data_IF_006641223870
#
_entry.id   IF_006641223870
#
_cell.length_a   1.000
_cell.length_b   1.000
_cell.length_c   1.000
_cell.angle_alpha   90.00
_cell.angle_beta   90.00
_cell.angle_gamma   90.00
#
_symmetry.space_group_name_H-M   'P 1'
#
loop_
_entity.id
_entity.type
_entity.pdbx_description
1 polymer ?
#
# COMPACT_ATOMS: atom_id res chain seq x y z
N UNK A 1 -28.54 -3.16 -23.82
CA UNK A 1 -27.60 -4.61 -23.54
C UNK A 1 -26.36 -4.32 -22.19
N UNK A 2 -26.94 -4.79 -20.77
CA UNK A 2 -26.13 -4.42 -20.04
C UNK A 2 -24.90 -5.34 -20.08
N UNK A 3 -23.89 -4.28 -19.87
CA UNK A 3 -22.40 -4.85 -20.08
C UNK A 3 -22.69 -5.86 -18.90
N UNK A 4 -22.47 -7.53 -18.50
CA UNK A 4 -22.34 -8.06 -17.69
C UNK A 4 -20.92 -7.49 -16.46
N UNK A 5 -20.72 -6.99 -15.31
CA UNK A 5 -19.81 -6.12 -14.71
C UNK A 5 -19.01 -7.23 -14.55
N UNK A 6 -18.09 -7.24 -15.05
CA UNK A 6 -16.47 -8.38 -14.79
C UNK A 6 -16.40 -8.34 -13.56
N UNK A 7 -16.18 -9.39 -12.18
CA UNK A 7 -16.29 -9.26 -11.06
C UNK A 7 -15.07 -9.79 -10.72
N UNK A 8 -14.35 -8.29 -10.29
CA UNK A 8 -12.65 -8.61 -10.09
C UNK A 8 -13.04 -8.80 -8.70
N UNK A 9 -12.15 -10.02 -8.51
CA UNK A 9 -11.79 -10.63 -7.07
C UNK A 9 -10.61 -10.78 -6.60
N UNK A 10 -10.00 -11.08 -5.80
CA UNK A 10 -8.85 -11.75 -5.08
C UNK A 10 -9.37 -13.06 -4.16
N UNK A 11 -8.95 -14.12 -4.53
CA UNK A 11 -9.15 -14.78 -3.12
C UNK A 11 -7.74 -15.75 -2.70
N UNK A 12 -8.10 -16.03 -1.57
CA UNK A 12 -6.44 -16.77 -0.84
C UNK A 12 -6.99 -17.73 -0.76
N UNK A 13 -5.45 -18.41 -1.78
CA UNK A 13 -6.23 -20.18 -1.39
C UNK A 13 -5.21 -20.59 -0.02
N UNK A 14 -6.44 -21.72 0.43
CA UNK A 14 -5.92 -21.75 1.93
C UNK A 14 -4.26 -23.17 1.73
N UNK A 15 -3.23 -22.72 2.39
CA UNK A 15 -1.89 -22.72 2.13
C UNK A 15 -1.56 -22.65 1.16
N UNK A 16 -1.65 -21.67 0.57
CA UNK A 16 -1.49 -21.16 -1.08
C UNK A 16 -1.76 -20.31 -1.58
N UNK A 17 -1.80 -19.74 -3.11
CA UNK A 17 -1.37 -18.77 -3.12
C UNK A 17 -2.31 -17.50 -3.57
N UNK A 18 -2.37 -16.62 -4.24
CA UNK A 18 -3.32 -15.75 -3.99
C UNK A 18 -3.82 -15.83 -5.45
N UNK A 19 -4.89 -16.05 -6.26
CA UNK A 19 -6.04 -15.93 -7.25
C UNK A 19 -6.72 -14.99 -7.77
N UNK A 20 -6.48 -13.76 -7.82
CA UNK A 20 -6.81 -13.15 -8.75
C UNK A 20 -7.38 -12.93 -10.38
N UNK A 21 -8.68 -12.66 -10.41
CA UNK A 21 -9.69 -13.01 -11.19
C UNK A 21 -10.29 -11.50 -11.96
N UNK A 22 -10.85 -11.67 -13.44
CA UNK A 22 -11.57 -9.85 -13.94
C UNK A 22 -10.57 -9.38 -14.95
N UNK A 23 -9.55 -10.37 -15.10
CA UNK A 23 -8.56 -9.61 -16.22
C UNK A 23 -7.78 -8.56 -15.94
N UNK A 24 -7.05 -8.10 -14.95
CA UNK A 24 -7.02 -6.76 -14.40
C UNK A 24 -5.24 -6.61 -14.84
N UNK A 25 -4.79 -5.34 -15.10
CA UNK A 25 -3.50 -5.26 -15.54
C UNK A 25 -3.15 -5.49 -14.51
N UNK A 26 -1.53 -5.62 -14.73
CA UNK A 26 -0.26 -6.22 -13.67
C UNK A 26 0.60 -5.53 -14.03
N UNK A 27 1.47 -4.38 -13.08
CA UNK A 27 2.54 -3.80 -13.07
C UNK A 27 3.64 -4.41 -11.72
N UNK A 28 4.81 -4.50 -12.25
CA UNK A 28 6.06 -4.16 -11.64
C UNK A 28 6.73 -2.59 -11.65
N UNK A 29 6.27 -2.14 -9.66
CA UNK A 29 6.51 -1.01 -10.18
C UNK A 29 8.17 -1.02 -9.03
N UNK A 30 9.02 -0.13 -9.56
CA UNK A 30 10.06 0.56 -9.00
C UNK A 30 10.17 1.91 -8.21
N UNK A 31 10.37 1.74 -7.08
CA UNK A 31 10.93 2.78 -5.58
C UNK A 31 12.18 4.06 -6.73
N UNK A 32 11.77 5.26 -7.06
CA UNK A 32 12.76 6.18 -7.36
C UNK A 32 13.22 7.19 -6.40
N UNK A 33 14.32 7.49 -6.11
CA UNK A 33 14.90 8.32 -4.99
C UNK A 33 15.19 9.30 -5.58
N UNK A 34 15.66 10.35 -4.86
CA UNK A 34 16.36 12.06 -4.78
C UNK A 34 17.63 12.07 -4.96
N UNK A 35 18.71 12.51 -5.31
CA UNK A 35 19.90 12.61 -5.09
C UNK A 35 20.45 12.15 -3.63
N UNK A 36 19.39 12.50 -2.48
CA UNK A 36 20.05 12.26 -0.90
C UNK A 36 19.06 11.10 -1.00
N UNK A 37 18.99 10.19 -1.78
CA UNK A 37 18.24 9.28 -0.98
C UNK A 37 17.32 9.01 -0.96
N UNK A 38 16.21 10.26 -0.56
CA UNK A 38 14.78 9.82 -0.27
C UNK A 38 13.60 9.48 -1.16
N UNK A 39 12.84 8.46 -0.72
CA UNK A 39 12.09 7.99 -1.75
C UNK A 39 10.70 8.95 -2.39
N UNK A 40 10.76 9.01 -3.77
CA UNK A 40 9.56 10.49 -4.17
C UNK A 40 8.64 9.16 -4.41
N UNK A 41 9.08 8.67 -5.86
CA UNK A 41 7.77 7.81 -6.46
C UNK A 41 7.85 6.66 -6.85
N UNK A 42 6.97 5.78 -6.71
CA UNK A 42 6.22 4.58 -7.98
C UNK A 42 6.22 4.84 -9.17
N UNK A 43 7.17 4.45 -9.82
CA UNK A 43 7.28 4.27 -11.45
C UNK A 43 7.10 2.92 -11.93
N UNK A 44 5.85 2.62 -12.85
CA UNK A 44 6.06 1.33 -13.85
C UNK A 44 7.10 1.04 -14.23
N UNK A 45 7.76 0.07 -14.09
CA UNK A 45 8.94 -0.59 -14.63
C UNK A 45 8.49 -1.77 -15.69
N UNK A 46 7.28 -2.17 -15.80
CA UNK A 46 7.39 -3.13 -16.46
C UNK A 46 5.49 -3.59 -16.43
N UNK A 47 4.77 -3.68 -17.18
CA UNK A 47 3.52 -4.33 -17.63
C UNK A 47 3.60 -5.85 -18.16
N UNK A 48 3.16 -7.31 -17.10
CA UNK A 48 2.83 -7.99 -17.36
C UNK A 48 1.72 -8.29 -18.47
N UNK A 49 2.05 -9.42 -19.30
CA UNK A 49 0.53 -9.69 -20.60
C UNK A 49 -0.90 -9.85 -19.40
N UNK A 50 -1.56 -9.46 -20.27
CA UNK A 50 -3.05 -8.72 -19.42
C UNK A 50 -3.71 -10.27 -19.63
N UNK A 51 -4.28 -11.21 -18.39
CA UNK A 51 -4.54 -12.29 -17.97
C UNK A 51 -5.90 -12.13 -17.17
N UNK A 52 -6.88 -13.05 -17.46
CA UNK A 52 -7.75 -13.56 -16.94
C UNK A 52 -7.85 -13.63 -15.30
N UNK A 53 -6.96 -14.65 -15.23
CA UNK A 53 -6.29 -14.92 -14.22
C UNK A 53 -4.81 -14.97 -13.66
N UNK A 54 -4.96 -14.31 -12.28
CA UNK A 54 -3.26 -14.32 -12.01
C UNK A 54 -2.81 -15.34 -10.77
N UNK A 55 -2.26 -16.28 -10.98
CA UNK A 55 -2.15 -17.18 -9.81
C UNK A 55 -0.60 -16.47 -8.93
N UNK A 56 -0.66 -15.59 -7.77
CA UNK A 56 0.41 -14.90 -7.42
C UNK A 56 1.17 -15.39 -6.16
N UNK A 57 2.34 -15.78 -6.04
CA UNK A 57 2.83 -16.24 -4.77
C UNK A 57 2.52 -15.67 -3.50
N UNK A 58 2.09 -16.40 -2.44
CA UNK A 58 2.05 -15.78 -0.86
C UNK A 58 3.11 -16.45 0.14
N UNK A 59 4.15 -17.70 -0.32
CA UNK A 59 4.85 -18.23 0.57
C UNK A 59 5.74 -17.90 0.41
N UNK A 60 6.68 -16.89 -0.12
CA UNK A 60 7.63 -16.02 -0.46
C UNK A 60 8.91 -17.31 -1.10
N UNK A 61 8.43 -18.34 -1.39
CA UNK A 61 9.62 -19.53 -1.92
C UNK A 61 9.39 -19.44 -3.61
N UNK A 62 8.62 -19.13 -3.74
CA UNK A 62 8.89 -19.42 -5.67
C UNK A 62 9.78 -19.09 -6.17
N UNK A 63 10.15 -19.50 -7.70
CA UNK A 63 11.29 -19.41 -7.94
C UNK A 63 10.52 -18.89 -9.31
N UNK A 64 9.69 -18.12 -9.67
CA UNK A 64 8.91 -17.36 -11.02
C UNK A 64 8.38 -16.59 -10.18
N UNK A 65 8.55 -15.72 -9.26
CA UNK A 65 8.04 -14.71 -8.54
C UNK A 65 7.68 -13.55 -9.57
N UNK A 66 6.47 -12.94 -9.27
CA UNK A 66 6.06 -12.60 -8.85
C UNK A 66 4.75 -14.05 -8.88
N UNK A 67 4.65 -14.91 -9.29
CA UNK A 67 3.76 -16.15 -9.71
C UNK A 67 4.11 -17.07 -9.20
N UNK A 68 3.32 -18.00 -8.59
CA UNK A 68 3.35 -19.42 -7.70
C UNK A 68 3.68 -20.08 -9.17
N UNK A 69 4.56 -21.02 -8.39
CA UNK A 69 5.21 -22.09 -9.29
C UNK A 69 4.89 -23.36 -7.96
N UNK A 70 4.25 -23.66 -7.50
CA UNK A 70 3.89 -24.63 -6.95
C UNK A 70 4.77 -24.93 -5.39
N UNK A 71 5.60 -24.36 -4.99
CA UNK A 71 6.80 -24.08 -4.25
C UNK A 71 5.58 -24.40 -2.66
N UNK A 72 4.74 -23.37 -2.68
CA UNK A 72 4.19 -23.70 -1.37
C UNK A 72 3.87 -25.16 -1.02
N UNK A 73 3.77 -26.01 -1.87
CA UNK A 73 3.14 -27.43 -1.44
C UNK A 73 4.26 -28.21 -1.01
N UNK A 74 5.51 -28.05 -1.53
CA UNK A 74 7.02 -28.85 -1.53
C UNK A 74 7.07 -28.60 0.42
N UNK A 75 7.37 -27.28 0.50
CA UNK A 75 7.22 -26.51 1.96
C UNK A 75 6.56 -26.84 2.98
N UNK A 76 5.22 -27.07 2.54
CA UNK A 76 4.17 -27.53 3.54
C UNK A 76 4.02 -25.77 4.16
N UNK A 77 4.24 -24.94 3.11
CA UNK A 77 3.47 -23.41 3.67
C UNK A 77 1.67 -23.29 4.75
N UNK A 78 2.27 -23.20 6.17
CA UNK A 78 0.87 -22.94 6.58
C UNK A 78 0.36 -21.13 6.11
N UNK A 79 -0.53 -21.31 5.80
CA UNK A 79 -1.18 -20.03 5.67
C UNK A 79 -2.26 -19.47 6.09
N UNK A 80 -2.33 -20.02 7.32
CA UNK A 80 -3.43 -19.99 8.50
C UNK A 80 -3.35 -17.81 8.94
N UNK A 81 -4.25 -17.48 9.04
CA UNK A 81 -4.49 -16.01 9.04
C UNK A 81 -4.27 -15.51 11.09
N UNK A 82 -3.03 -14.84 10.83
CA UNK A 82 -2.91 -14.09 12.84
C UNK A 82 -2.81 -13.40 12.82
N UNK A 83 -3.31 -12.64 11.66
CA UNK A 83 -3.35 -10.74 11.93
C UNK A 83 -4.63 -10.79 12.90
N UNK A 84 -3.91 -9.63 13.67
CA UNK A 84 -4.87 -9.13 14.48
C UNK A 84 -6.56 -9.02 13.52
N UNK A 85 -7.78 -8.65 13.89
CA UNK A 85 -8.86 -8.17 13.46
C UNK A 85 -9.37 -6.71 14.23
N UNK A 86 -8.21 -6.21 14.65
CA UNK A 86 -8.92 -5.03 15.48
C UNK A 86 -8.77 -3.91 14.85
N UNK A 87 -9.77 -2.99 14.68
CA UNK A 87 -10.23 -1.98 13.80
C UNK A 87 -8.56 -1.00 13.40
N UNK A 88 -8.35 -0.38 12.20
CA UNK A 88 -7.04 0.40 12.03
C UNK A 88 -6.57 1.48 13.23
N UNK A 89 -8.11 2.43 13.27
CA UNK A 89 -7.73 3.30 14.70
C UNK A 89 -7.60 2.62 16.19
N UNK A 90 -7.67 1.57 15.80
CA UNK A 90 -7.30 0.87 17.27
C UNK A 90 -5.96 0.58 17.79
N UNK A 91 -5.28 0.29 16.27
CA UNK A 91 -3.58 0.32 16.55
C UNK A 91 -3.14 1.78 16.43
N UNK A 92 -3.68 2.41 15.74
CA UNK A 92 -2.67 3.72 15.33
C UNK A 92 -2.42 4.51 16.42
N UNK A 93 -1.43 5.16 16.22
CA UNK A 93 -1.20 6.67 16.91
C UNK A 93 -1.85 7.95 16.56
N UNK A 94 -1.97 8.95 16.89
CA UNK A 94 -2.73 9.96 16.50
C UNK A 94 -1.62 10.75 16.83
N UNK A 95 -1.23 11.76 15.91
CA UNK A 95 -0.14 13.23 15.66
C UNK A 95 -1.08 14.37 15.43
N UNK A 96 -1.00 14.81 15.99
CA UNK A 96 -1.61 16.36 15.69
C UNK A 96 -0.93 17.42 15.05
N UNK A 97 -1.20 18.06 14.17
CA UNK A 97 -0.86 19.46 13.75
C UNK A 97 -1.63 20.62 13.53
N UNK A 98 -1.66 21.46 12.95
CA UNK A 98 -2.23 22.69 12.94
C UNK A 98 -3.67 22.40 12.02
N UNK A 99 -3.43 22.39 10.74
CA UNK A 99 -4.41 21.55 9.52
C UNK A 99 -4.51 20.33 9.43
N UNK A 100 -3.39 19.38 9.59
CA UNK A 100 -3.32 18.03 9.13
C UNK A 100 -3.73 17.19 10.68
N UNK A 101 -3.88 16.06 10.62
CA UNK A 101 -4.19 14.89 11.68
C UNK A 101 -3.46 13.81 10.70
N UNK A 102 -2.40 12.93 11.57
CA UNK A 102 -2.32 11.58 11.10
C UNK A 102 -2.61 10.74 11.64
N UNK A 103 -3.08 9.50 11.59
CA UNK A 103 -3.01 8.08 12.32
C UNK A 103 -1.88 7.39 11.58
N UNK A 104 -1.12 6.70 12.55
CA UNK A 104 0.27 6.12 12.35
C UNK A 104 -0.09 4.52 12.94
N UNK A 105 -0.39 3.36 11.95
CA UNK A 105 -0.64 2.30 12.77
C UNK A 105 1.07 1.84 12.38
N UNK A 106 2.35 1.74 13.28
CA UNK A 106 3.48 1.86 12.71
C UNK A 106 3.54 0.02 12.53
N UNK A 107 2.73 -1.10 13.14
CA UNK A 107 3.00 -2.72 12.54
C UNK A 107 2.53 -2.68 11.55
N UNK A 108 2.03 -1.81 10.02
CA UNK A 108 2.33 -2.36 9.13
C UNK A 108 3.25 -1.77 7.88
N UNK A 109 4.51 -0.88 8.68
CA UNK A 109 5.30 -0.48 7.97
C UNK A 109 5.86 -0.84 7.34
N UNK A 110 6.39 -1.04 5.61
CA UNK A 110 7.05 -2.04 5.25
C UNK A 110 8.50 -1.47 4.96
N UNK A 111 8.89 -0.28 5.40
CA UNK A 111 9.90 0.41 5.25
C UNK A 111 10.08 0.72 3.61
N UNK A 112 9.58 1.65 3.00
CA UNK A 112 9.82 2.35 1.83
C UNK A 112 10.05 3.25 1.86
N UNK A 113 10.41 4.06 3.15
CA UNK A 113 10.17 5.08 3.45
C UNK A 113 10.21 6.29 2.61
N UNK A 114 8.88 6.50 2.38
CA UNK A 114 7.69 7.58 1.57
C UNK A 114 7.46 8.72 2.42
N UNK A 115 7.49 8.34 3.46
CA UNK A 115 7.38 9.28 4.74
C UNK A 115 8.46 10.06 5.60
N UNK A 116 10.02 10.12 4.86
CA UNK A 116 10.87 10.39 5.21
C UNK A 116 11.95 11.71 5.04
N UNK A 117 11.11 12.05 4.07
CA UNK A 117 11.32 13.56 3.34
C UNK A 117 10.84 14.65 4.15
N UNK A 118 11.93 15.69 4.00
CA UNK A 118 12.10 17.09 4.51
C UNK A 118 12.19 17.07 5.93
N UNK A 119 12.81 16.06 6.58
CA UNK A 119 12.92 15.82 8.01
C UNK A 119 11.35 15.09 8.57
N UNK A 120 11.15 14.23 7.67
CA UNK A 120 9.75 13.28 7.73
C UNK A 120 8.32 13.66 8.16
N UNK A 121 7.30 13.08 8.15
CA UNK A 121 6.25 13.25 7.71
C UNK A 121 5.51 13.78 9.49
N UNK A 122 6.34 13.54 10.23
CA UNK A 122 6.04 13.70 11.93
C UNK A 122 6.46 15.09 12.20
N UNK A 123 7.29 15.93 11.30
CA UNK A 123 8.19 16.93 11.60
C UNK A 123 6.87 18.18 10.29
N UNK A 124 6.43 17.67 9.34
CA UNK A 124 5.79 17.98 8.35
C UNK A 124 4.42 18.40 8.77
N UNK A 125 3.88 17.73 9.70
CA UNK A 125 2.42 17.88 10.36
C UNK A 125 2.25 18.79 11.28
N UNK A 126 3.08 19.20 11.67
CA UNK A 126 3.62 19.82 13.17
C UNK A 126 3.41 21.46 12.15
N UNK A 127 4.15 21.83 10.97
CA UNK A 127 4.14 23.07 10.35
C UNK A 127 2.76 23.32 9.35
N UNK A 128 1.95 22.34 9.22
CA UNK A 128 0.88 21.82 8.17
C UNK A 128 0.05 23.27 8.16
N UNK A 129 0.33 24.60 8.79
CA UNK A 129 -0.25 25.81 8.51
C UNK A 129 0.78 26.50 6.90
N UNK A 130 2.08 25.90 7.00
CA UNK A 130 2.79 26.57 5.58
C UNK A 130 2.29 25.44 4.48
N UNK A 131 2.19 26.19 3.49
CA UNK A 131 1.58 25.14 2.46
C UNK A 131 2.28 24.17 1.56
N UNK A 132 4.11 24.51 1.58
CA UNK A 132 4.61 23.19 1.38
C UNK A 132 4.75 22.22 2.21
N UNK A 133 5.02 22.85 3.41
CA UNK A 133 4.85 21.36 4.51
C UNK A 133 4.08 20.35 4.51
N UNK A 134 2.39 21.44 4.10
CA UNK A 134 1.34 20.58 3.97
C UNK A 134 1.20 19.33 2.88
N UNK A 135 1.39 20.30 1.88
CA UNK A 135 1.80 19.48 0.37
C UNK A 135 2.27 18.17 0.50
N UNK A 136 4.00 18.33 1.11
CA UNK A 136 4.51 17.28 1.08
C UNK A 136 3.97 16.29 1.91
N UNK A 137 3.21 16.49 3.44
CA UNK A 137 2.63 15.71 4.22
C UNK A 137 1.64 14.78 3.06
N UNK A 138 1.09 15.35 3.00
CA UNK A 138 0.02 14.56 2.21
C UNK A 138 0.34 13.79 0.93
N UNK A 139 1.61 14.31 -0.01
CA UNK A 139 2.27 13.57 -0.85
C UNK A 139 2.87 12.04 -0.33
N UNK A 140 3.49 12.04 1.03
CA UNK A 140 3.90 11.17 1.25
C UNK A 140 3.18 10.43 2.47
N UNK A 141 1.97 10.66 2.43
CA UNK A 141 1.06 9.82 3.34
C UNK A 141 0.10 8.55 2.07
N UNK A 142 -0.24 9.96 1.02
CA UNK A 142 -0.76 9.16 -0.23
C UNK A 142 -0.03 7.95 -0.68
N UNK A 143 1.35 8.00 -0.50
CA UNK A 143 1.85 6.85 -1.46
C UNK A 143 2.57 5.87 -0.81
N UNK A 144 1.96 6.02 0.84
CA UNK A 144 2.59 4.99 2.00
C UNK A 144 2.46 4.17 0.89
N UNK A 145 2.25 2.62 0.64
CA UNK A 145 1.77 1.50 -0.27
C UNK A 145 1.32 0.45 1.24
N UNK A 146 1.67 0.46 2.01
CA UNK A 146 1.13 -0.54 3.44
C UNK A 146 -0.11 -0.16 3.58
N UNK A 147 -0.33 1.48 3.63
CA UNK A 147 -1.66 1.50 4.60
C UNK A 147 -1.66 1.92 5.83
N UNK A 148 0.38 2.12 6.55
CA UNK A 148 0.41 2.42 7.74
C UNK A 148 -0.20 4.06 7.95
N UNK A 149 -0.09 5.04 7.06
CA UNK A 149 -0.45 6.41 7.39
C UNK A 149 -1.72 6.56 7.00
N UNK A 150 -2.21 7.29 7.52
CA UNK A 150 -3.60 7.89 7.05
C UNK A 150 -3.23 9.31 7.53
N UNK A 151 -3.46 10.06 6.57
CA UNK A 151 -3.59 11.39 7.09
C UNK A 151 -5.28 12.40 6.54
N UNK A 152 -5.52 13.10 7.56
CA UNK A 152 -6.40 13.53 7.87
C UNK A 152 -6.72 15.14 7.64
N UNK A 153 -7.78 15.63 7.04
CA UNK A 153 -7.57 16.83 6.74
C UNK A 153 -8.78 17.45 7.78
N UNK A 154 -8.16 18.48 9.29
CA UNK A 154 -9.12 18.67 10.32
C UNK A 154 -10.35 19.98 10.15
N UNK A 155 -10.38 20.27 8.76
CA UNK A 155 -11.50 21.15 8.55
C UNK A 155 -12.40 20.25 8.06
N UNK A 156 -12.52 19.44 7.15
CA UNK A 156 -13.06 18.46 6.51
C UNK A 156 -13.85 17.25 7.31
N UNK A 157 -12.54 17.02 8.09
CA UNK A 157 -12.92 15.77 9.64
C UNK A 157 -12.43 14.05 8.06
N UNK A 158 -12.44 14.27 6.71
CA UNK A 158 -11.77 13.54 5.88
C UNK A 158 -10.17 12.92 5.67
N UNK A 159 -10.51 12.14 5.10
CA UNK A 159 -8.76 11.65 4.89
C UNK A 159 -8.98 11.89 3.55
N UNK A 160 -7.49 12.13 3.66
CA UNK A 160 -6.60 12.04 2.32
C UNK A 160 -6.92 10.77 1.18
N UNK A 161 -7.41 10.61 0.48
CA UNK A 161 -7.54 9.19 -0.14
C UNK A 161 -7.15 9.63 -1.87
N UNK A 162 -6.66 8.68 -2.68
CA UNK A 162 -6.85 8.72 -3.77
C UNK A 162 -7.84 8.41 -4.70
N UNK A 163 -8.40 8.87 -5.05
CA UNK A 163 -9.94 9.13 -5.70
C UNK A 163 -10.10 8.47 -7.30
N UNK A 164 -8.75 8.08 -7.58
CA UNK A 164 -8.40 7.23 -8.67
C UNK A 164 -8.79 5.46 -8.28
N UNK A 165 -10.04 5.37 -8.58
CA UNK A 165 -10.21 3.99 -9.55
C UNK A 165 -11.57 4.36 -10.10
#
# INVERSE_FOLDING_TARGET
>A
MVTEKKEMRIKIIKDGPYRITGGLPLYEQVIVTDEAGHTRELIDKKEYPQQETYVLCRCGASKNKPFCDGTHRVIGFDGSETASRKPYLEKAEIFEGPELRLTDAHEFCDHSRFCLRAGGIRDLIQKSDDSEARQTAIDEAMICPSGRLVLWDKETGKPFEYDGL
#
